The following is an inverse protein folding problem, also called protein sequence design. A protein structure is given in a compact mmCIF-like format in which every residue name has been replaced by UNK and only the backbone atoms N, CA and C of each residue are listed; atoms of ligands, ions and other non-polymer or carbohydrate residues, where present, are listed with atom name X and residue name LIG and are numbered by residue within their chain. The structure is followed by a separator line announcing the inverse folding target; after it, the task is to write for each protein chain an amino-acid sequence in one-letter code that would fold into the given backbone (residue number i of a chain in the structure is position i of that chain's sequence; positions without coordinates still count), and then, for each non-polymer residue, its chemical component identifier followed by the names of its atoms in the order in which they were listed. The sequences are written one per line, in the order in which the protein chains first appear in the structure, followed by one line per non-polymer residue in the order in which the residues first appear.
data_IF_672870411335
#
_entry.id   IF_672870411335
#
_cell.length_a   1.000
_cell.length_b   1.000
_cell.length_c   1.000
_cell.angle_alpha   90.00
_cell.angle_beta   90.00
_cell.angle_gamma   90.00
#
_symmetry.space_group_name_H-M   'P 1'
#
loop_
_entity.id
_entity.type
_entity.pdbx_description
1 polymer ?
#
# COMPACT_ATOMS: atom_id res chain seq x y z
N UNK A 1 45.25 -33.27 -32.20
CA UNK A 1 44.52 -32.03 -32.33
C UNK A 1 45.74 -30.83 -32.48
N UNK A 2 44.84 -30.35 -33.12
CA UNK A 2 45.55 -28.85 -33.87
C UNK A 2 45.79 -27.61 -33.18
N UNK A 3 46.67 -27.07 -33.14
CA UNK A 3 47.25 -26.15 -32.36
C UNK A 3 46.66 -24.93 -33.16
N UNK A 4 47.04 -24.62 -34.20
CA UNK A 4 45.93 -23.15 -34.80
C UNK A 4 44.79 -23.16 -34.84
N UNK A 5 43.71 -24.26 -34.91
CA UNK A 5 42.14 -24.24 -35.16
C UNK A 5 41.83 -23.76 -33.45
N UNK A 6 42.84 -23.98 -32.73
CA UNK A 6 42.74 -23.97 -31.52
C UNK A 6 42.95 -22.53 -31.07
N UNK A 7 43.93 -21.63 -31.54
CA UNK A 7 44.23 -20.85 -31.41
C UNK A 7 43.49 -19.28 -32.03
N UNK A 8 42.70 -19.54 -33.09
CA UNK A 8 42.18 -18.95 -33.67
C UNK A 8 40.63 -18.92 -33.41
N UNK A 9 39.91 -19.87 -32.07
CA UNK A 9 38.89 -19.75 -31.22
C UNK A 9 38.78 -19.49 -30.32
N UNK A 10 40.30 -19.54 -29.63
CA UNK A 10 40.15 -18.65 -28.22
C UNK A 10 39.92 -17.25 -28.48
N UNK A 11 39.75 -16.38 -29.86
CA UNK A 11 39.63 -15.19 -29.73
C UNK A 11 38.52 -14.33 -29.88
N UNK A 12 37.27 -15.33 -30.17
CA UNK A 12 35.98 -15.59 -30.05
C UNK A 12 35.55 -15.86 -28.88
N UNK A 13 35.80 -16.35 -27.70
CA UNK A 13 35.56 -16.44 -26.45
C UNK A 13 34.84 -14.74 -26.03
N UNK A 14 33.56 -14.91 -25.79
CA UNK A 14 32.64 -13.39 -25.37
C UNK A 14 33.05 -13.35 -24.12
N UNK A 15 34.41 -13.63 -23.76
CA UNK A 15 34.64 -12.57 -22.03
C UNK A 15 34.99 -11.51 -22.24
N UNK A 16 34.48 -11.31 -21.49
CA UNK A 16 34.21 -9.58 -21.53
C UNK A 16 35.65 -8.98 -21.15
N UNK A 17 36.34 -8.06 -22.19
CA UNK A 17 37.52 -7.00 -22.45
C UNK A 17 37.33 -5.95 -21.97
N UNK A 18 38.09 -5.46 -21.91
CA UNK A 18 38.36 -3.58 -22.24
C UNK A 18 37.46 -2.93 -23.21
N UNK A 19 36.16 -3.00 -23.14
CA UNK A 19 35.45 -2.34 -24.64
C UNK A 19 33.98 -3.30 -24.49
N UNK A 20 34.17 -4.37 -24.27
CA UNK A 20 33.28 -5.21 -24.31
C UNK A 20 31.87 -4.61 -23.91
N UNK A 21 30.53 -4.78 -24.59
CA UNK A 21 29.13 -4.28 -24.50
C UNK A 21 29.07 -4.59 -23.19
N UNK A 22 29.03 -4.13 -21.81
CA UNK A 22 28.40 -4.02 -20.48
C UNK A 22 27.08 -3.98 -20.25
N UNK A 23 26.11 -4.79 -20.69
CA UNK A 23 25.07 -4.31 -20.32
C UNK A 23 24.92 -3.56 -18.47
N UNK A 24 24.29 -2.40 -19.10
CA UNK A 24 23.87 -1.82 -17.89
C UNK A 24 22.56 -2.76 -17.17
N UNK A 25 22.98 -2.82 -16.48
CA UNK A 25 21.50 -3.47 -15.38
C UNK A 25 20.69 -1.44 -15.10
N UNK A 26 19.59 -1.95 -16.09
CA UNK A 26 18.11 -0.92 -15.92
C UNK A 26 17.91 -1.19 -14.47
N UNK A 27 18.45 -0.27 -13.51
CA UNK A 27 17.38 -0.23 -12.15
C UNK A 27 16.23 0.45 -12.65
N UNK A 28 15.08 -0.42 -12.74
CA UNK A 28 13.68 0.14 -13.14
C UNK A 28 12.91 0.34 -11.75
N UNK A 29 13.27 2.08 -11.73
CA UNK A 29 12.28 2.43 -10.42
C UNK A 29 10.89 2.43 -10.90
N UNK A 30 10.08 1.43 -10.44
CA UNK A 30 8.79 1.32 -10.75
C UNK A 30 8.06 2.21 -10.02
N UNK A 31 7.64 3.23 -10.71
CA UNK A 31 6.84 4.64 -10.82
C UNK A 31 5.21 4.10 -9.78
N UNK A 32 5.24 4.41 -8.62
CA UNK A 32 4.13 3.67 -7.80
C UNK A 32 2.87 4.67 -8.38
N UNK A 33 3.14 6.30 -9.05
CA UNK A 33 2.29 6.60 -9.37
C UNK A 33 1.38 6.28 -10.83
N UNK A 34 1.94 5.35 -11.48
CA UNK A 34 0.94 3.99 -12.76
C UNK A 34 0.14 3.47 -11.85
N UNK A 35 0.80 2.64 -10.88
CA UNK A 35 -0.55 2.16 -10.12
C UNK A 35 -1.36 2.16 -9.25
N UNK A 36 -1.73 3.95 -8.91
CA UNK A 36 -2.58 4.60 -8.30
C UNK A 36 -4.00 5.00 -9.11
N UNK A 37 -3.43 4.91 -10.48
CA UNK A 37 -4.49 5.49 -11.62
C UNK A 37 -5.22 3.98 -11.73
N UNK A 38 -4.17 2.90 -11.82
CA UNK A 38 -5.23 1.66 -12.52
C UNK A 38 -5.83 1.21 -10.74
N UNK A 39 -5.49 1.30 -9.31
CA UNK A 39 -6.21 1.28 -8.32
C UNK A 39 -7.19 1.68 -8.19
N UNK A 40 -7.37 3.24 -8.65
CA UNK A 40 -8.79 4.56 -8.83
C UNK A 40 -9.88 3.45 -9.87
N UNK A 41 -8.84 3.11 -10.89
CA UNK A 41 -10.15 2.52 -11.91
C UNK A 41 -10.91 0.92 -11.28
N UNK A 42 -10.29 0.21 -10.56
CA UNK A 42 -10.68 -0.89 -10.13
C UNK A 42 -11.56 -0.41 -9.23
N UNK A 43 -11.03 0.69 -8.13
CA UNK A 43 -12.26 0.55 -7.28
C UNK A 43 -13.94 1.37 -7.19
N UNK A 44 -13.76 2.02 -9.09
CA UNK A 44 -14.46 3.04 -9.50
C UNK A 44 -15.70 1.64 -10.11
N UNK A 45 -14.89 0.40 -10.32
CA UNK A 45 -15.62 -0.59 -11.42
C UNK A 45 -15.93 -1.84 -10.18
N UNK A 46 -15.91 -1.44 -9.13
CA UNK A 46 -16.51 -2.12 -8.04
C UNK A 46 -17.97 -1.59 -7.14
N UNK A 47 -17.83 -0.41 -7.81
CA UNK A 47 -19.07 0.92 -7.36
C UNK A 47 -18.79 0.85 -5.81
N UNK A 48 -17.74 1.58 -6.07
CA UNK A 48 -17.39 1.77 -3.74
C UNK A 48 -17.45 3.52 -4.22
N UNK A 49 -17.90 4.32 -3.08
CA UNK A 49 -18.82 5.36 -4.12
C UNK A 49 -17.62 6.62 -2.58
N UNK A 50 -16.90 7.34 -2.90
CA UNK A 50 -16.59 8.27 -1.99
C UNK A 50 -17.67 9.17 -1.28
N UNK A 51 -16.68 9.14 0.51
CA UNK A 51 -18.48 9.67 1.38
C UNK A 51 -17.03 10.82 1.71
N UNK A 52 -17.74 12.02 1.55
CA UNK A 52 -17.11 13.20 2.43
C UNK A 52 -17.87 13.41 3.50
N UNK A 53 -16.79 14.32 3.96
CA UNK A 53 -17.05 14.85 5.42
C UNK A 53 -16.82 13.59 7.09
N UNK A 54 -15.67 12.57 7.13
CA UNK A 54 -15.43 11.99 8.16
C UNK A 54 -13.92 12.67 8.32
N UNK A 55 -14.08 13.08 9.45
CA UNK A 55 -13.15 13.28 9.83
C UNK A 55 -12.20 12.38 10.89
N UNK A 56 -12.98 11.58 11.59
CA UNK A 56 -11.53 10.36 11.86
C UNK A 56 -12.20 9.09 12.04
N UNK A 57 -11.13 8.30 11.35
CA UNK A 57 -11.56 6.74 11.49
C UNK A 57 -10.67 5.96 12.06
N UNK A 58 -11.49 4.93 13.31
CA UNK A 58 -10.16 4.27 14.32
C UNK A 58 -10.79 2.71 14.04
N UNK A 59 -9.56 2.16 13.66
CA UNK A 59 -9.44 0.77 13.97
C UNK A 59 -8.97 0.21 15.14
N UNK A 60 -9.88 -0.37 16.00
CA UNK A 60 -9.22 -1.52 16.89
C UNK A 60 -8.79 -2.63 16.69
N UNK A 61 -7.56 -3.11 17.38
CA UNK A 61 -7.23 -4.18 16.96
C UNK A 61 -6.43 -4.65 18.12
N UNK A 62 -6.82 -5.49 19.12
CA UNK A 62 -6.47 -5.90 20.37
C UNK A 62 -6.16 -4.84 21.28
N UNK A 63 -4.60 -4.30 21.78
CA UNK A 63 -4.31 -3.07 22.54
C UNK A 63 -3.72 -1.76 21.67
N UNK A 64 -4.24 -2.07 20.58
CA UNK A 64 -3.58 -0.79 19.58
C UNK A 64 -4.90 -0.36 18.79
N UNK A 65 -4.57 1.13 18.55
CA UNK A 65 -5.82 1.76 17.95
C UNK A 65 -4.65 2.08 16.74
N UNK A 66 -5.23 2.29 15.24
CA UNK A 66 -5.16 2.56 14.28
C UNK A 66 -5.89 3.67 14.15
N UNK A 67 -5.69 5.43 14.33
CA UNK A 67 -6.52 6.22 13.66
C UNK A 67 -5.68 6.58 12.56
N UNK A 68 -6.59 7.30 11.90
CA UNK A 68 -6.84 8.17 10.61
C UNK A 68 -7.49 9.61 11.01
N UNK A 69 -6.91 10.51 10.95
CA UNK A 69 -7.02 11.60 10.66
C UNK A 69 -7.58 12.60 9.57
N UNK A 70 -8.79 12.49 9.14
CA UNK A 70 -9.07 13.36 7.94
C UNK A 70 -8.89 12.63 6.69
N UNK A 71 -9.31 11.10 7.01
CA UNK A 71 -8.64 10.24 5.78
C UNK A 71 -9.84 10.65 4.44
N UNK A 72 -8.95 10.33 3.40
CA UNK A 72 -9.92 9.71 2.00
C UNK A 72 -10.98 8.69 2.28
N UNK A 73 -11.93 8.48 2.57
CA UNK A 73 -12.49 6.98 2.39
C UNK A 73 -13.38 7.27 0.81
N UNK A 74 -13.53 5.33 0.54
CA UNK A 74 -14.38 5.21 -0.27
C UNK A 74 -15.42 3.98 0.25
N UNK A 75 -16.06 3.77 0.38
CA UNK A 75 -17.26 2.60 0.67
C UNK A 75 -18.25 2.46 -0.10
N UNK A 76 -18.88 1.12 -0.07
CA UNK A 76 -19.81 0.72 -1.11
C UNK A 76 -20.96 -0.03 0.16
N UNK A 77 -21.51 1.30 0.98
CA UNK A 77 -22.43 0.80 1.93
C UNK A 77 -23.42 -0.55 1.57
N UNK A 78 -24.03 -0.96 0.25
CA UNK A 78 -24.43 -2.14 -0.24
C UNK A 78 -23.52 -3.48 0.23
N UNK A 79 -22.40 -3.70 0.14
CA UNK A 79 -21.20 -4.54 0.16
C UNK A 79 -20.64 -4.63 1.24
N UNK A 80 -20.90 -4.05 2.70
CA UNK A 80 -19.89 -3.36 3.82
C UNK A 80 -18.62 -3.56 3.70
N UNK A 81 -17.90 -2.77 2.00
CA UNK A 81 -16.72 -2.82 1.87
C UNK A 81 -16.38 -1.12 2.10
N UNK A 82 -15.38 -0.74 2.91
CA UNK A 82 -14.32 0.08 3.15
C UNK A 82 -13.05 -0.05 2.73
N UNK A 83 -12.95 1.41 2.33
CA UNK A 83 -11.31 1.69 1.62
C UNK A 83 -11.14 2.87 2.28
N UNK A 84 -10.10 2.58 3.41
CA UNK A 84 -9.54 3.93 3.59
C UNK A 84 -8.03 4.10 3.29
N UNK A 85 -8.48 5.63 2.98
CA UNK A 85 -6.96 6.16 2.24
C UNK A 85 -5.51 7.33 3.31
N UNK A 86 -4.84 7.41 3.97
CA UNK A 86 -4.34 8.10 4.77
C UNK A 86 -3.24 7.65 5.70
N UNK A 87 -2.41 8.63 5.77
CA UNK A 87 -1.57 8.16 6.77
C UNK A 87 -1.81 7.55 8.31
N UNK A 88 -1.60 6.26 8.87
CA UNK A 88 -1.89 5.72 10.41
C UNK A 88 -1.09 6.62 10.93
N UNK A 89 -2.33 6.59 12.08
CA UNK A 89 -1.48 6.75 13.32
C UNK A 89 -1.70 5.68 14.65
N UNK A 90 -0.56 4.76 15.28
CA UNK A 90 -0.55 4.19 15.74
C UNK A 90 -0.76 4.95 17.42
N UNK A 91 -1.97 4.18 18.02
CA UNK A 91 -1.74 4.58 19.48
C UNK A 91 -2.23 3.54 20.40
N UNK A 92 -1.47 3.60 21.63
CA UNK A 92 -1.94 2.52 22.20
C UNK A 92 -3.71 2.60 23.26
N UNK A 93 -4.03 1.58 23.87
CA UNK A 93 -5.95 1.64 23.64
C UNK A 93 -6.30 2.51 25.20
N UNK A 94 -4.88 2.41 25.79
CA UNK A 94 -4.89 2.56 26.98
C UNK A 94 -5.39 4.51 26.79
N UNK A 95 -5.36 5.40 26.34
CA UNK A 95 -5.52 6.92 26.48
C UNK A 95 -6.92 6.83 26.18
N UNK A 96 -7.74 5.84 25.14
CA UNK A 96 -9.32 5.97 24.93
C UNK A 96 -10.26 5.09 25.66
N UNK A 97 -10.12 4.44 26.61
CA UNK A 97 -10.57 3.77 27.97
C UNK A 97 -10.62 5.15 28.38
N UNK A 98 -10.46 5.80 28.70
CA UNK A 98 -10.60 7.02 29.68
C UNK A 98 -11.52 7.74 29.12
N UNK A 99 -11.51 8.07 27.97
CA UNK A 99 -12.72 8.85 27.15
C UNK A 99 -13.76 8.65 26.71
N UNK A 100 -14.08 7.22 26.55
CA UNK A 100 -15.22 6.84 26.33
C UNK A 100 -16.32 6.56 27.17
N UNK A 101 -15.93 6.25 28.87
CA UNK A 101 -16.68 6.49 29.63
C UNK A 101 -17.31 7.40 30.34
N UNK A 102 -17.09 8.72 29.73
CA UNK A 102 -17.54 10.37 29.97
C UNK A 102 -18.46 10.47 28.67
N UNK A 103 -18.58 9.90 28.08
CA UNK A 103 -19.48 10.29 26.79
C UNK A 103 -20.60 9.42 26.87
N UNK A 104 -21.13 8.22 27.89
CA UNK A 104 -22.19 7.56 27.89
C UNK A 104 -23.47 8.26 28.90
N UNK A 105 -23.66 9.62 27.96
CA UNK A 105 -24.82 9.70 28.53
C UNK A 105 -25.70 10.42 27.09
N UNK A 106 -25.72 9.64 26.59
CA UNK A 106 -27.06 9.85 25.82
C UNK A 106 -26.86 9.67 23.81
N UNK A 107 -25.85 9.54 23.02
CA UNK A 107 -25.59 9.20 21.71
C UNK A 107 -24.41 8.83 21.22
N UNK A 108 -23.64 8.33 21.87
CA UNK A 108 -22.46 8.03 21.19
C UNK A 108 -22.65 6.45 20.58
N UNK A 109 -23.80 6.44 19.13
CA UNK A 109 -23.57 5.72 17.80
C UNK A 109 -22.84 4.41 18.31
N UNK A 110 -23.84 3.56 17.79
CA UNK A 110 -23.88 2.15 17.30
C UNK A 110 -22.83 1.82 15.89
N UNK A 111 -21.61 2.29 16.42
CA UNK A 111 -20.70 1.96 15.38
C UNK A 111 -19.24 1.34 15.76
N UNK A 112 -19.87 0.66 16.92
CA UNK A 112 -19.22 -0.42 17.14
C UNK A 112 -19.44 -1.65 16.23
N UNK A 113 -18.87 -2.02 15.28
CA UNK A 113 -19.36 -3.17 14.28
C UNK A 113 -18.19 -3.44 14.20
N UNK A 114 -17.90 -4.85 13.86
CA UNK A 114 -16.86 -5.78 13.31
C UNK A 114 -15.31 -5.44 14.01
N UNK A 115 -15.55 -6.71 15.23
CA UNK A 115 -15.11 -8.28 15.16
C UNK A 115 -16.61 -9.05 15.59
#
# INVERSE_FOLDING_TARGET
MNREKLMKMAGSVRTGGKGTMRRKKKAVHKSTTSDDKKLQSTLKRIGVNTIPAIEEVNIFKDDLVIQFLNPKVQASIVANTWVVTGPPQTRSMWIFHFFCVFLVIGLCIRVLMIV
#
